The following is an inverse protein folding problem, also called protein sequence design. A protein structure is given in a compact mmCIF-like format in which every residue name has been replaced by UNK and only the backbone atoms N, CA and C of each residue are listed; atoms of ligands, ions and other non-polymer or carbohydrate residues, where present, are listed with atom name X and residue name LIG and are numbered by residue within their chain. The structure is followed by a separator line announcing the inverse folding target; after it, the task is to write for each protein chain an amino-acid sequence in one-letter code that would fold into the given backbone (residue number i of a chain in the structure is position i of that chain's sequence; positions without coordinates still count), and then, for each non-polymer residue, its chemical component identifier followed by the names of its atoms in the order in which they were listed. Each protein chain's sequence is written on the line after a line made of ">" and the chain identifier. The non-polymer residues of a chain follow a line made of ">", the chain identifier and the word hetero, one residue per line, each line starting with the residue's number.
data_IF_652630794149
#
_entry.id   IF_652630794149
#
_cell.length_a   1.000
_cell.length_b   1.000
_cell.length_c   1.000
_cell.angle_alpha   90.00
_cell.angle_beta   90.00
_cell.angle_gamma   90.00
#
_symmetry.space_group_name_H-M   'P 1'
#
loop_
_entity.id
_entity.type
_entity.pdbx_description
1 polymer ?
#
# COMPACT_ATOMS: atom_id res chain seq x y z
N UNK A 1 -7.77 -7.70 -4.28
CA UNK A 1 -6.84 -6.36 -4.23
C UNK A 1 -6.94 -4.81 -3.84
N UNK A 2 -8.09 -4.66 -3.29
CA UNK A 2 -9.12 -3.79 -3.33
C UNK A 2 -8.11 -2.75 -1.92
N UNK A 3 -7.77 -3.49 -0.83
CA UNK A 3 -7.54 -2.85 0.21
C UNK A 3 -6.08 -1.60 0.02
N UNK A 4 -5.23 -2.19 -0.47
CA UNK A 4 -3.68 -1.40 -0.56
C UNK A 4 -4.40 -0.48 -1.68
N UNK A 5 -4.86 -0.19 -2.59
CA UNK A 5 -5.33 0.69 -3.34
C UNK A 5 -6.37 2.01 -3.10
N UNK A 6 -7.29 1.43 -1.76
CA UNK A 6 -7.90 2.03 -1.15
C UNK A 6 -7.00 2.93 -0.02
N UNK A 7 -6.29 1.79 0.82
CA UNK A 7 -5.12 2.74 1.79
C UNK A 7 -4.64 3.50 1.10
N UNK A 8 -4.07 3.40 -0.04
CA UNK A 8 -2.73 4.81 -0.80
C UNK A 8 -3.97 6.03 -0.78
N UNK A 9 -5.40 5.57 -1.41
CA UNK A 9 -6.07 7.00 -1.90
C UNK A 9 -6.55 7.64 -0.73
N UNK A 10 -7.43 7.10 0.73
CA UNK A 10 -7.54 7.29 1.44
C UNK A 10 -5.87 8.63 2.21
N UNK A 11 -4.85 7.81 2.17
CA UNK A 11 -3.56 8.54 2.36
C UNK A 11 -3.70 9.66 1.79
N UNK A 12 -3.54 9.31 0.39
CA UNK A 12 -3.33 10.93 -0.37
C UNK A 12 -4.33 12.05 -0.59
N UNK A 13 -5.52 11.44 0.07
CA UNK A 13 -6.07 12.73 0.65
C UNK A 13 -5.73 13.51 1.42
N UNK A 14 -4.56 13.25 2.39
CA UNK A 14 -4.09 13.49 3.86
C UNK A 14 -5.21 13.84 4.96
N UNK A 15 -6.22 13.44 4.87
CA UNK A 15 -6.84 14.16 6.01
C UNK A 15 -6.85 12.59 7.34
N UNK A 16 -6.73 11.45 6.48
CA UNK A 16 -6.61 10.75 7.67
C UNK A 16 -4.99 10.07 8.21
N UNK A 17 -4.59 9.98 9.23
CA UNK A 17 -3.91 9.48 9.78
C UNK A 17 -3.62 7.91 9.70
N UNK A 18 -2.69 7.39 9.49
CA UNK A 18 -2.18 5.87 8.85
C UNK A 18 -2.85 4.67 10.09
N UNK A 19 -3.26 5.21 11.41
CA UNK A 19 -3.72 4.34 12.41
C UNK A 19 -5.41 4.24 12.28
N UNK A 20 -6.17 5.75 11.70
CA UNK A 20 -7.60 5.87 11.45
C UNK A 20 -7.97 4.95 9.84
N UNK A 21 -7.07 5.15 8.95
CA UNK A 21 -6.83 4.24 7.59
C UNK A 21 -6.83 3.05 7.89
N UNK A 22 -6.40 2.33 8.77
CA UNK A 22 -6.32 1.03 9.25
C UNK A 22 -8.06 0.65 9.42
N UNK A 23 -8.43 1.24 10.85
CA UNK A 23 -9.70 1.19 10.91
C UNK A 23 -10.89 1.39 9.80
N UNK A 24 -10.98 2.24 9.14
CA UNK A 24 -11.64 2.66 8.20
C UNK A 24 -11.41 1.32 7.21
N UNK A 25 -10.54 0.49 6.69
CA UNK A 25 -10.45 -0.30 5.77
C UNK A 25 -10.41 -1.46 6.53
N UNK A 26 -10.06 -2.00 8.09
CA UNK A 26 -10.10 -2.63 8.70
C UNK A 26 -9.18 -3.42 8.94
N UNK A 27 -7.41 -3.21 9.11
CA UNK A 27 -6.16 -3.42 8.91
C UNK A 27 -5.83 -2.92 9.87
N UNK A 28 -4.64 -3.88 10.09
CA UNK A 28 -3.15 -3.28 11.40
C UNK A 28 -2.87 -2.01 10.49
N UNK A 29 -2.54 -1.19 11.37
CA UNK A 29 -1.17 -0.17 11.14
C UNK A 29 -0.40 -0.51 9.91
N UNK A 30 0.52 -1.80 10.85
CA UNK A 30 1.49 -2.62 9.93
C UNK A 30 1.10 -2.99 8.29
N UNK A 31 0.01 -3.35 8.26
CA UNK A 31 -0.25 -3.19 6.59
C UNK A 31 -0.21 -2.28 5.88
N UNK A 32 -1.31 -1.13 6.90
CA UNK A 32 -1.40 0.27 6.18
C UNK A 32 0.50 0.76 6.03
N UNK A 33 1.45 0.59 6.95
CA UNK A 33 2.67 0.78 6.57
C UNK A 33 3.53 0.17 5.21
N UNK A 34 3.29 -1.07 5.72
CA UNK A 34 3.35 -1.73 4.10
C UNK A 34 2.96 -1.59 2.84
N UNK A 35 1.56 -1.02 2.56
CA UNK A 35 1.08 -0.33 1.55
C UNK A 35 1.23 0.44 0.77
N UNK A 36 1.91 1.52 1.69
CA UNK A 36 2.64 2.88 1.74
C UNK A 36 3.88 2.63 1.65
N UNK A 37 4.32 1.82 1.69
CA UNK A 37 5.84 1.59 1.38
C UNK A 37 5.62 0.71 0.35
N UNK A 38 4.67 0.13 -0.05
CA UNK A 38 5.05 -0.72 -1.62
C UNK A 38 4.20 0.39 -2.39
N UNK A 39 4.30 1.57 -2.58
CA UNK A 39 3.77 2.74 -3.28
C UNK A 39 4.98 3.30 -3.76
N UNK A 40 6.13 3.36 -2.36
CA UNK A 40 6.80 4.12 -2.43
C UNK A 40 8.11 3.36 -2.97
N UNK A 41 8.59 1.90 -2.91
CA UNK A 41 9.32 1.21 -3.43
C UNK A 41 8.82 1.46 -4.88
N UNK A 42 9.90 1.48 -5.37
CA UNK A 42 9.60 1.32 -7.23
C UNK A 42 9.89 -0.04 -7.51
N UNK A 43 8.66 -0.22 -8.06
CA UNK A 43 8.59 -1.92 -8.19
C UNK A 43 9.40 -2.81 -8.76
N UNK A 44 9.91 -3.29 -8.59
CA UNK A 44 11.38 -4.42 -8.80
C UNK A 44 10.78 -5.02 -10.06
N UNK A 45 11.30 -4.60 -11.10
CA UNK A 45 10.81 -5.13 -12.22
C UNK A 45 11.61 -6.30 -11.86
N UNK A 46 11.21 -7.21 -11.71
CA UNK A 46 11.51 -8.71 -12.63
C UNK A 46 11.42 -8.76 -13.64
N UNK A 47 12.79 -8.60 -13.97
CA UNK A 47 13.52 -8.91 -15.55
C UNK A 47 12.73 -10.16 -15.18
N UNK A 48 11.91 -10.31 -16.77
CA UNK A 48 10.93 -11.37 -16.93
C UNK A 48 12.14 -12.36 -17.21
N UNK A 49 11.64 -13.89 -16.44
CA UNK A 49 12.61 -15.27 -17.01
C UNK A 49 13.30 -15.18 -17.86
N UNK A 50 14.27 -14.91 -18.76
CA UNK A 50 14.81 -15.16 -19.84
C UNK A 50 15.16 -16.92 -19.57
N UNK A 51 14.40 -17.97 -19.44
CA UNK A 51 14.90 -19.11 -19.31
C UNK A 51 15.96 -18.98 -21.21
N UNK A 52 17.16 -19.40 -21.24
CA UNK A 52 17.98 -20.28 -22.44
C UNK A 52 19.08 -21.32 -21.68
#
# INVERSE_FOLDING_TARGET
>A
MDDWARIRQLFSTGQHSKREIGRVVGVSRGTVDRALEADRLPKYHRATTGSS
#
